data_IF_044936164795
#
_entry.id   IF_044936164795
#
_cell.length_a   1.000
_cell.length_b   1.000
_cell.length_c   1.000
_cell.angle_alpha   90.00
_cell.angle_beta   90.00
_cell.angle_gamma   90.00
#
_symmetry.space_group_name_H-M   'P 1'
#
loop_
_entity.id
_entity.type
_entity.pdbx_description
1 polymer ?
2 non-polymer ?
3 non-polymer ?
4 water ?
#
# COMPACT_ATOMS: atom_id res chain seq x y z
N UNK A 21 -13.67 9.27 -37.16
CA UNK A 21 -14.60 10.44 -37.01
C UNK A 21 -13.80 11.71 -37.19
N UNK A 22 -14.50 12.80 -37.51
CA UNK A 22 -13.86 14.12 -37.64
C UNK A 22 -13.35 14.61 -36.30
N UNK A 23 -13.74 13.90 -35.24
CA UNK A 23 -13.41 14.20 -33.84
C UNK A 23 -12.10 13.57 -33.35
N UNK A 24 -11.53 12.68 -34.15
CA UNK A 24 -10.31 11.99 -33.84
C UNK A 24 -9.18 12.44 -34.78
N UNK A 25 -7.97 12.48 -34.24
CA UNK A 25 -6.76 12.72 -34.97
C UNK A 25 -6.56 11.56 -35.92
N UNK A 26 -6.47 11.91 -37.19
CA UNK A 26 -6.33 10.93 -38.30
C UNK A 26 -5.10 10.01 -38.19
N UNK A 27 -4.03 10.51 -37.57
CA UNK A 27 -2.76 9.80 -37.48
C UNK A 27 -2.64 8.88 -36.26
N UNK A 28 -2.90 9.42 -35.08
CA UNK A 28 -2.77 8.68 -33.84
C UNK A 28 -4.06 7.99 -33.44
N UNK A 29 -5.19 8.41 -34.02
CA UNK A 29 -6.52 7.87 -33.64
C UNK A 29 -6.92 8.30 -32.22
N UNK A 30 -6.29 9.35 -31.71
CA UNK A 30 -6.68 9.84 -30.40
C UNK A 30 -7.75 10.90 -30.59
N UNK A 31 -8.56 11.16 -29.58
CA UNK A 31 -9.44 12.30 -29.72
C UNK A 31 -8.66 13.55 -30.07
N UNK A 32 -9.28 14.45 -30.82
CA UNK A 32 -8.71 15.77 -31.09
C UNK A 32 -9.08 16.74 -29.97
N UNK A 33 -8.74 18.02 -30.15
CA UNK A 33 -8.85 19.08 -29.15
C UNK A 33 -10.29 19.28 -28.69
N UNK A 34 -11.20 19.34 -29.63
CA UNK A 34 -12.55 19.67 -29.27
C UNK A 34 -13.22 18.53 -28.52
N UNK A 35 -12.99 17.31 -28.97
CA UNK A 35 -13.58 16.17 -28.29
C UNK A 35 -13.03 16.03 -26.87
N UNK A 36 -11.74 16.29 -26.73
CA UNK A 36 -11.12 16.19 -25.44
C UNK A 36 -11.71 17.22 -24.48
N UNK A 37 -11.95 18.42 -25.01
CA UNK A 37 -12.51 19.48 -24.20
C UNK A 37 -13.92 19.14 -23.76
N UNK A 38 -14.65 18.46 -24.61
CA UNK A 38 -15.97 18.07 -24.22
C UNK A 38 -15.91 17.04 -23.11
N UNK A 39 -15.00 16.09 -23.22
CA UNK A 39 -14.92 15.10 -22.17
C UNK A 39 -14.38 15.71 -20.90
N UNK A 40 -13.50 16.71 -20.99
CA UNK A 40 -12.99 17.36 -19.79
C UNK A 40 -14.11 18.10 -19.08
N UNK A 41 -14.91 18.81 -19.85
CA UNK A 41 -16.06 19.57 -19.31
C UNK A 41 -16.99 18.64 -18.59
N UNK A 42 -17.45 17.62 -19.28
CA UNK A 42 -18.22 16.54 -18.65
C UNK A 42 -17.65 15.98 -17.35
N UNK A 43 -16.37 15.65 -17.34
CA UNK A 43 -15.69 15.12 -16.17
C UNK A 43 -15.69 16.12 -15.04
N UNK A 44 -15.52 17.40 -15.35
CA UNK A 44 -15.58 18.46 -14.34
C UNK A 44 -16.97 18.66 -13.75
N UNK A 45 -17.98 18.65 -14.60
CA UNK A 45 -19.35 18.84 -14.12
C UNK A 45 -19.71 17.68 -13.21
N UNK A 46 -19.29 16.48 -13.58
CA UNK A 46 -19.59 15.30 -12.78
C UNK A 46 -18.81 15.27 -11.46
N UNK A 47 -17.53 15.63 -11.53
CA UNK A 47 -16.69 15.60 -10.35
C UNK A 47 -17.28 16.56 -9.32
N UNK A 48 -17.58 17.76 -9.77
CA UNK A 48 -18.18 18.75 -8.90
C UNK A 48 -19.47 18.21 -8.26
N UNK A 49 -20.30 17.52 -9.01
CA UNK A 49 -21.47 16.92 -8.41
C UNK A 49 -21.19 15.80 -7.41
N UNK A 50 -20.10 15.06 -7.56
CA UNK A 50 -19.81 13.96 -6.64
C UNK A 50 -18.73 14.22 -5.59
N UNK A 51 -18.30 15.47 -5.44
CA UNK A 51 -17.17 15.78 -4.58
C UNK A 51 -15.89 15.02 -4.96
N UNK A 52 -15.60 14.89 -6.25
CA UNK A 52 -14.42 14.17 -6.70
C UNK A 52 -13.44 15.11 -7.35
N UNK A 53 -12.25 14.57 -7.60
CA UNK A 53 -11.17 15.32 -8.19
C UNK A 53 -10.92 14.84 -9.61
N UNK A 54 -10.37 15.74 -10.43
CA UNK A 54 -9.93 15.43 -11.78
C UNK A 54 -8.51 15.92 -12.00
N UNK A 55 -7.72 15.08 -12.68
CA UNK A 55 -6.35 15.41 -13.05
C UNK A 55 -6.27 15.71 -14.52
N UNK A 56 -5.65 16.85 -14.85
CA UNK A 56 -5.40 17.24 -16.20
C UNK A 56 -3.92 17.36 -16.36
N UNK A 57 -3.38 16.79 -17.42
CA UNK A 57 -1.97 16.90 -17.76
C UNK A 57 -1.78 17.43 -19.17
N UNK A 58 -0.81 18.29 -19.36
CA UNK A 58 -0.40 18.77 -20.65
C UNK A 58 1.01 18.25 -20.84
N UNK A 59 1.33 17.86 -22.06
CA UNK A 59 2.58 17.17 -22.31
C UNK A 59 3.13 17.74 -23.58
N UNK A 60 4.39 18.14 -23.55
CA UNK A 60 5.04 18.65 -24.75
C UNK A 60 6.28 17.84 -25.05
N UNK A 61 6.52 17.65 -26.33
CA UNK A 61 7.71 16.98 -26.76
C UNK A 61 8.63 17.94 -27.46
N UNK A 62 9.92 17.64 -27.33
CA UNK A 62 10.93 18.13 -28.26
C UNK A 62 11.35 16.84 -28.95
N UNK A 63 11.16 16.80 -30.28
CA UNK A 63 11.33 15.55 -31.09
C UNK A 63 12.66 15.32 -31.90
N UNK A 64 13.84 15.19 -31.25
CA UNK A 64 14.04 15.31 -29.79
C UNK A 64 14.27 16.75 -29.35
N UNK A 71 14.61 13.87 -37.99
CA UNK A 71 14.11 12.50 -37.77
C UNK A 71 13.66 11.81 -39.05
N UNK A 72 13.19 12.59 -40.02
CA UNK A 72 12.63 12.06 -41.27
C UNK A 72 11.14 12.32 -41.17
N UNK A 73 10.48 12.44 -42.32
CA UNK A 73 9.07 12.82 -42.34
C UNK A 73 8.13 11.67 -41.94
N UNK A 74 8.36 10.53 -42.56
CA UNK A 74 7.51 9.37 -42.38
C UNK A 74 7.78 8.75 -41.01
N UNK A 75 9.06 8.69 -40.68
CA UNK A 75 9.51 8.28 -39.35
C UNK A 75 9.00 9.23 -38.25
N UNK A 76 8.82 10.50 -38.61
CA UNK A 76 8.28 11.52 -37.69
C UNK A 76 6.87 11.21 -37.23
N UNK A 77 6.03 10.96 -38.21
CA UNK A 77 4.65 10.62 -37.98
C UNK A 77 4.60 9.27 -37.30
N UNK A 78 5.46 8.33 -37.69
CA UNK A 78 5.59 7.05 -36.96
C UNK A 78 6.01 7.23 -35.50
N UNK A 79 6.84 8.22 -35.22
CA UNK A 79 7.21 8.47 -33.83
C UNK A 79 6.01 8.96 -33.02
N UNK A 80 5.29 9.95 -33.54
CA UNK A 80 4.10 10.45 -32.84
C UNK A 80 3.18 9.28 -32.51
N UNK A 81 2.96 8.43 -33.50
CA UNK A 81 2.23 7.20 -33.29
C UNK A 81 2.78 6.36 -32.14
N UNK A 82 4.09 6.21 -32.05
CA UNK A 82 4.66 5.44 -30.94
C UNK A 82 4.43 6.18 -29.61
N UNK A 83 4.60 7.50 -29.62
CA UNK A 83 4.31 8.29 -28.41
C UNK A 83 2.90 7.99 -27.90
N UNK A 84 1.96 8.09 -28.83
CA UNK A 84 0.56 7.87 -28.53
C UNK A 84 0.36 6.50 -27.89
N UNK A 85 0.91 5.47 -28.51
CA UNK A 85 0.80 4.12 -27.97
C UNK A 85 1.36 4.07 -26.55
N UNK A 86 2.48 4.71 -26.36
CA UNK A 86 3.12 4.66 -25.06
C UNK A 86 2.30 5.33 -24.00
N UNK A 87 1.71 6.48 -24.36
CA UNK A 87 0.85 7.22 -23.42
C UNK A 87 -0.40 6.44 -23.04
N UNK A 88 -1.05 5.85 -24.05
CA UNK A 88 -2.23 5.04 -23.78
C UNK A 88 -1.90 3.90 -22.82
N UNK A 89 -0.75 3.29 -23.02
CA UNK A 89 -0.31 2.21 -22.13
C UNK A 89 -0.08 2.64 -20.67
N UNK A 90 0.21 3.93 -20.40
CA UNK A 90 0.41 4.45 -18.99
C UNK A 90 -0.83 4.75 -18.16
N UNK A 91 -1.98 4.81 -18.79
CA UNK A 91 -3.21 5.17 -18.09
C UNK A 91 -4.21 4.05 -18.20
N UNK A 92 -5.25 4.15 -17.40
CA UNK A 92 -6.25 3.12 -17.31
C UNK A 92 -7.31 3.28 -18.37
N UNK A 93 -8.26 2.36 -18.28
CA UNK A 93 -9.38 2.23 -19.21
C UNK A 93 -10.18 3.54 -19.35
N UNK A 94 -10.41 4.17 -18.20
CA UNK A 94 -11.32 5.29 -18.10
C UNK A 94 -10.68 6.65 -18.37
N UNK A 95 -9.36 6.67 -18.52
CA UNK A 95 -8.62 7.92 -18.66
C UNK A 95 -8.61 8.23 -20.14
N UNK A 96 -8.54 9.50 -20.51
CA UNK A 96 -8.47 9.86 -21.91
C UNK A 96 -7.10 10.41 -22.20
N UNK A 97 -6.58 10.03 -23.36
CA UNK A 97 -5.41 10.66 -23.93
C UNK A 97 -5.80 11.31 -25.24
N UNK A 98 -5.27 12.50 -25.51
CA UNK A 98 -5.66 13.23 -26.69
C UNK A 98 -4.50 14.04 -27.23
N UNK A 99 -4.66 14.50 -28.43
CA UNK A 99 -3.63 15.23 -29.13
C UNK A 99 -4.13 16.63 -29.46
N UNK A 100 -3.53 17.62 -28.82
CA UNK A 100 -3.91 19.01 -29.03
C UNK A 100 -3.47 19.53 -30.39
N UNK A 101 -2.33 19.05 -30.86
CA UNK A 101 -1.74 19.54 -32.09
C UNK A 101 -0.25 19.35 -32.03
N UNK A 102 0.38 19.35 -33.19
CA UNK A 102 1.85 19.24 -33.25
C UNK A 102 2.43 18.18 -32.32
N UNK A 103 3.09 18.64 -31.27
CA UNK A 103 3.79 17.77 -30.35
C UNK A 103 3.18 17.77 -28.95
N UNK A 104 1.95 18.27 -28.86
CA UNK A 104 1.30 18.43 -27.61
C UNK A 104 0.20 17.41 -27.45
N UNK A 105 0.22 16.74 -26.31
CA UNK A 105 -0.79 15.80 -25.94
C UNK A 105 -1.37 16.22 -24.59
N UNK A 106 -2.54 15.70 -24.25
CA UNK A 106 -3.14 15.92 -22.94
C UNK A 106 -3.69 14.63 -22.42
N UNK A 107 -3.76 14.55 -21.11
CA UNK A 107 -4.35 13.44 -20.42
C UNK A 107 -5.39 13.93 -19.44
N UNK A 108 -6.39 13.09 -19.26
CA UNK A 108 -7.50 13.33 -18.36
C UNK A 108 -7.65 12.06 -17.54
N UNK A 109 -7.59 12.22 -16.22
CA UNK A 109 -7.86 11.15 -15.28
C UNK A 109 -9.06 11.55 -14.43
N UNK A 110 -10.23 11.12 -14.83
CA UNK A 110 -11.45 11.54 -14.11
C UNK A 110 -11.72 10.80 -12.82
N UNK A 111 -12.77 11.22 -12.09
CA UNK A 111 -13.36 10.45 -10.96
C UNK A 111 -12.37 9.97 -9.92
N UNK A 112 -11.48 10.84 -9.47
CA UNK A 112 -10.54 10.52 -8.39
C UNK A 112 -11.21 10.88 -7.06
N UNK A 113 -11.16 9.98 -6.09
CA UNK A 113 -11.97 10.11 -4.89
C UNK A 113 -11.70 11.32 -4.00
N UNK A 114 -10.45 11.78 -3.95
CA UNK A 114 -10.15 12.96 -3.16
C UNK A 114 -8.79 13.49 -3.54
N UNK A 115 -8.41 14.60 -2.91
CA UNK A 115 -7.14 15.28 -3.19
C UNK A 115 -5.94 14.33 -3.28
N UNK A 116 -5.79 13.50 -2.26
CA UNK A 116 -4.57 12.73 -2.12
C UNK A 116 -4.49 11.59 -3.10
N UNK A 117 -5.62 10.94 -3.35
CA UNK A 117 -5.69 9.90 -4.41
C UNK A 117 -5.28 10.51 -5.75
N UNK A 118 -5.91 11.63 -6.06
CA UNK A 118 -5.56 12.40 -7.22
C UNK A 118 -4.06 12.71 -7.31
N UNK A 119 -3.49 13.18 -6.20
CA UNK A 119 -2.10 13.56 -6.18
C UNK A 119 -1.16 12.38 -6.44
N UNK A 120 -1.43 11.28 -5.76
CA UNK A 120 -0.65 10.05 -5.93
C UNK A 120 -0.81 9.50 -7.32
N UNK A 121 -2.03 9.53 -7.82
CA UNK A 121 -2.26 8.96 -9.13
C UNK A 121 -1.56 9.79 -10.21
N UNK A 122 -1.55 11.10 -10.00
CA UNK A 122 -0.87 12.01 -10.93
C UNK A 122 0.65 11.79 -10.93
N UNK A 123 1.19 11.63 -9.72
CA UNK A 123 2.60 11.38 -9.56
C UNK A 123 2.93 10.09 -10.27
N UNK A 124 2.20 9.03 -9.94
CA UNK A 124 2.39 7.72 -10.54
C UNK A 124 2.31 7.80 -12.07
N UNK A 125 1.28 8.43 -12.61
CA UNK A 125 1.09 8.44 -14.08
C UNK A 125 2.20 9.22 -14.77
N UNK A 126 2.56 10.36 -14.19
CA UNK A 126 3.60 11.20 -14.77
C UNK A 126 4.98 10.53 -14.76
N UNK A 127 5.31 9.86 -13.67
CA UNK A 127 6.58 9.11 -13.58
C UNK A 127 6.66 7.98 -14.59
N UNK A 128 5.52 7.30 -14.72
CA UNK A 128 5.33 6.23 -15.68
C UNK A 128 5.55 6.80 -17.10
N UNK A 129 4.95 7.93 -17.40
CA UNK A 129 5.07 8.49 -18.75
C UNK A 129 6.51 8.86 -19.07
N UNK A 130 7.21 9.46 -18.12
CA UNK A 130 8.58 9.94 -18.38
C UNK A 130 9.51 8.73 -18.54
N UNK A 131 9.25 7.70 -17.73
CA UNK A 131 9.95 6.42 -17.84
C UNK A 131 9.78 5.72 -19.19
N UNK A 132 8.58 5.74 -19.74
CA UNK A 132 8.29 5.13 -21.04
C UNK A 132 8.87 5.97 -22.16
N UNK A 133 8.89 7.27 -21.99
CA UNK A 133 9.37 8.15 -23.06
C UNK A 133 10.88 8.28 -23.02
N UNK A 134 11.48 7.93 -21.89
CA UNK A 134 12.94 7.80 -21.79
C UNK A 134 13.42 6.75 -22.78
N UNK A 135 12.77 5.59 -22.76
CA UNK A 135 13.09 4.51 -23.66
C UNK A 135 13.26 5.01 -25.09
N UNK A 136 14.18 4.36 -25.84
CA UNK A 136 14.49 4.77 -27.21
C UNK A 136 13.42 4.40 -28.24
N UNK A 137 13.32 5.24 -29.26
CA UNK A 137 12.45 5.00 -30.39
C UNK A 137 13.27 4.37 -31.52
N UNK A 138 12.86 3.18 -31.94
CA UNK A 138 13.60 2.38 -32.94
C UNK A 138 12.99 2.48 -34.34
N UNK A 139 13.33 3.51 -35.09
CA UNK A 139 12.79 3.65 -36.44
C UNK A 139 13.94 3.61 -37.45
N UNK A 140 13.65 3.18 -38.69
CA UNK A 140 14.69 2.97 -39.73
C UNK A 140 15.85 2.05 -39.26
N UNK A 141 15.55 1.12 -38.36
CA UNK A 141 16.58 0.29 -37.73
C UNK A 141 17.33 0.98 -36.58
N UNK A 142 17.50 2.31 -36.66
CA UNK A 142 18.29 3.10 -35.70
C UNK A 142 17.54 3.46 -34.39
N UNK A 143 18.20 4.20 -33.50
CA UNK A 143 17.63 4.63 -32.22
C UNK A 143 17.49 6.15 -32.10
N UNK A 144 16.35 6.59 -31.52
CA UNK A 144 16.14 8.00 -31.20
C UNK A 144 15.57 8.21 -29.82
N UNK A 145 15.79 9.44 -29.32
CA UNK A 145 15.26 9.83 -28.03
C UNK A 145 14.43 11.09 -28.18
N UNK A 146 13.34 11.14 -27.42
CA UNK A 146 12.62 12.39 -27.19
C UNK A 146 12.64 12.72 -25.71
N UNK A 147 12.45 14.01 -25.44
CA UNK A 147 12.25 14.45 -24.09
C UNK A 147 10.91 15.15 -23.99
N UNK A 148 10.39 15.15 -22.77
CA UNK A 148 9.05 15.62 -22.51
C UNK A 148 9.01 16.53 -21.29
N UNK A 149 8.10 17.50 -21.34
CA UNK A 149 7.75 18.33 -20.21
C UNK A 149 6.28 18.17 -19.94
N UNK A 150 5.93 18.01 -18.69
CA UNK A 150 4.58 17.75 -18.29
C UNK A 150 4.11 18.77 -17.26
N UNK A 151 2.93 19.31 -17.49
CA UNK A 151 2.27 20.17 -16.50
C UNK A 151 0.99 19.52 -15.99
N UNK A 152 0.72 19.62 -14.70
CA UNK A 152 -0.40 18.92 -14.10
C UNK A 152 -1.20 19.89 -13.27
N UNK A 153 -2.51 19.82 -13.40
CA UNK A 153 -3.40 20.66 -12.59
C UNK A 153 -4.52 19.78 -12.12
N UNK A 154 -4.90 19.93 -10.87
CA UNK A 154 -5.95 19.14 -10.28
C UNK A 154 -7.16 19.96 -9.99
N UNK A 155 -8.28 19.55 -10.55
CA UNK A 155 -9.59 20.12 -10.24
C UNK A 155 -10.11 19.46 -8.96
N UNK A 156 -10.77 20.25 -8.09
CA UNK A 156 -11.30 21.61 -8.23
C UNK A 156 -10.36 22.72 -7.81
N UNK A 157 -9.34 22.37 -7.06
CA UNK A 157 -8.43 23.35 -6.52
C UNK A 157 -7.71 24.23 -7.53
N UNK A 158 -7.30 23.69 -8.68
CA UNK A 158 -6.63 24.51 -9.71
C UNK A 158 -7.62 24.92 -10.78
N UNK A 159 -8.89 24.78 -10.47
CA UNK A 159 -9.94 25.15 -11.41
C UNK A 159 -11.00 24.05 -11.45
N UNK A 160 -12.25 24.47 -11.43
CA UNK A 160 -13.35 23.55 -11.68
C UNK A 160 -14.01 23.84 -13.03
N UNK A 161 -13.49 24.78 -13.77
CA UNK A 161 -14.02 25.14 -15.05
C UNK A 161 -12.93 24.82 -16.06
N UNK A 162 -13.32 24.30 -17.21
CA UNK A 162 -12.35 23.72 -18.14
C UNK A 162 -11.29 24.69 -18.60
N UNK A 163 -11.62 25.97 -18.78
CA UNK A 163 -10.69 26.88 -19.43
C UNK A 163 -9.66 27.34 -18.39
N UNK A 164 -10.10 27.54 -17.16
CA UNK A 164 -9.20 27.83 -16.06
C UNK A 164 -8.29 26.63 -15.76
N UNK A 165 -8.84 25.44 -15.74
CA UNK A 165 -8.02 24.27 -15.52
C UNK A 165 -6.95 24.12 -16.59
N UNK A 166 -7.36 24.34 -17.82
CA UNK A 166 -6.39 24.36 -18.92
C UNK A 166 -5.31 25.46 -18.87
N UNK A 167 -5.69 26.72 -18.56
CA UNK A 167 -4.75 27.86 -18.33
C UNK A 167 -3.65 27.38 -17.36
N UNK A 168 -4.09 26.81 -16.24
CA UNK A 168 -3.19 26.42 -15.15
C UNK A 168 -2.29 25.19 -15.44
N UNK A 169 -2.80 24.18 -16.15
CA UNK A 169 -2.00 23.01 -16.56
C UNK A 169 -0.96 23.47 -17.53
N UNK A 170 -1.35 24.36 -18.41
CA UNK A 170 -0.43 24.93 -19.38
C UNK A 170 0.66 25.78 -18.72
N UNK A 171 0.28 26.56 -17.71
CA UNK A 171 1.23 27.30 -16.90
C UNK A 171 2.18 26.35 -16.20
N UNK A 172 1.66 25.24 -15.66
CA UNK A 172 2.56 24.27 -15.00
C UNK A 172 3.51 23.70 -16.00
N UNK A 173 3.05 23.47 -17.21
CA UNK A 173 3.86 22.82 -18.20
C UNK A 173 5.10 23.67 -18.47
N UNK A 174 4.88 24.95 -18.71
CA UNK A 174 5.96 25.89 -18.98
C UNK A 174 6.90 26.02 -17.79
N UNK A 175 6.37 25.98 -16.58
CA UNK A 175 7.24 25.83 -15.42
C UNK A 175 8.12 24.56 -15.49
N UNK A 176 7.55 23.47 -15.96
CA UNK A 176 8.27 22.21 -16.10
C UNK A 176 9.39 22.38 -17.12
N UNK A 177 9.09 23.06 -18.21
CA UNK A 177 10.12 23.35 -19.22
C UNK A 177 11.27 24.20 -18.67
N UNK A 178 10.93 25.15 -17.81
CA UNK A 178 11.90 26.13 -17.40
C UNK A 178 12.86 25.46 -16.42
N UNK A 179 12.53 24.24 -16.06
CA UNK A 179 13.38 23.43 -15.22
C UNK A 179 14.26 22.42 -15.90
N UNK A 180 14.10 22.26 -17.20
CA UNK A 180 14.99 21.40 -17.95
C UNK A 180 14.23 20.22 -18.51
N UNK A 181 14.97 19.20 -18.91
CA UNK A 181 14.41 18.06 -19.61
C UNK A 181 13.68 17.11 -18.67
N UNK A 182 12.67 16.45 -19.22
CA UNK A 182 12.03 15.33 -18.55
C UNK A 182 11.61 15.65 -17.13
N UNK A 183 10.63 16.53 -17.05
CA UNK A 183 10.12 17.01 -15.80
C UNK A 183 8.62 17.09 -15.84
N UNK A 184 8.02 16.95 -14.67
CA UNK A 184 6.64 17.29 -14.48
C UNK A 184 6.53 18.25 -13.33
N UNK A 185 5.70 19.25 -13.51
CA UNK A 185 5.38 20.18 -12.45
C UNK A 185 3.86 20.24 -12.23
N UNK A 186 3.45 20.35 -10.99
CA UNK A 186 2.10 20.72 -10.68
C UNK A 186 1.96 22.24 -10.75
N UNK A 187 0.75 22.71 -10.88
CA UNK A 187 0.49 24.12 -10.88
C UNK A 187 0.74 24.69 -9.49
N UNK A 188 0.35 23.94 -8.46
CA UNK A 188 0.63 24.31 -7.07
C UNK A 188 2.04 23.96 -6.65
N UNK A 189 2.71 24.90 -6.01
CA UNK A 189 4.05 24.70 -5.47
C UNK A 189 4.02 23.66 -4.34
N UNK A 190 2.96 23.71 -3.54
CA UNK A 190 2.78 22.77 -2.47
C UNK A 190 2.81 21.32 -2.97
N UNK A 191 2.19 21.05 -4.12
CA UNK A 191 2.17 19.68 -4.68
C UNK A 191 3.51 19.30 -5.26
N UNK A 192 4.20 20.27 -5.87
CA UNK A 192 5.56 20.03 -6.32
C UNK A 192 6.49 19.63 -5.17
N UNK A 193 6.39 20.34 -4.06
CA UNK A 193 7.19 19.99 -2.90
C UNK A 193 6.82 18.59 -2.43
N UNK A 194 5.52 18.35 -2.26
CA UNK A 194 5.08 17.04 -1.82
C UNK A 194 5.51 15.92 -2.83
N UNK A 195 5.48 16.24 -4.12
CA UNK A 195 5.89 15.28 -5.14
C UNK A 195 7.37 14.95 -5.03
N UNK A 196 8.18 15.98 -4.85
CA UNK A 196 9.60 15.76 -4.79
C UNK A 196 9.98 14.88 -3.61
N UNK A 197 9.34 15.10 -2.49
CA UNK A 197 9.59 14.34 -1.28
C UNK A 197 9.13 12.91 -1.37
N UNK A 198 7.96 12.71 -1.96
CA UNK A 198 7.41 11.40 -2.18
C UNK A 198 8.36 10.58 -3.04
N UNK A 199 8.89 11.17 -4.10
CA UNK A 199 9.83 10.48 -4.94
C UNK A 199 11.10 10.11 -4.17
N UNK A 200 11.55 11.01 -3.29
CA UNK A 200 12.74 10.75 -2.51
C UNK A 200 12.49 9.62 -1.51
N UNK A 201 11.28 9.60 -0.94
CA UNK A 201 10.90 8.54 -0.01
C UNK A 201 10.96 7.21 -0.72
N UNK A 202 10.42 7.16 -1.93
CA UNK A 202 10.35 5.92 -2.72
C UNK A 202 11.77 5.47 -3.01
N UNK A 203 12.55 6.42 -3.48
CA UNK A 203 13.96 6.22 -3.69
C UNK A 203 14.66 5.61 -2.46
N UNK A 204 14.44 6.19 -1.31
CA UNK A 204 15.07 5.69 -0.11
C UNK A 204 14.59 4.26 0.26
N UNK A 205 13.31 3.99 0.08
CA UNK A 205 12.78 2.67 0.43
C UNK A 205 13.35 1.56 -0.44
N UNK A 206 13.57 1.84 -1.72
CA UNK A 206 14.24 0.86 -2.58
C UNK A 206 15.64 0.58 -2.07
N UNK A 207 16.35 1.64 -1.76
CA UNK A 207 17.67 1.55 -1.23
C UNK A 207 17.63 0.87 0.13
N UNK A 208 16.62 1.15 0.92
CA UNK A 208 16.57 0.55 2.24
C UNK A 208 16.63 -0.98 2.14
N UNK A 209 15.93 -1.49 1.15
CA UNK A 209 15.79 -2.92 0.94
C UNK A 209 17.10 -3.49 0.41
N UNK A 210 17.73 -2.77 -0.52
CA UNK A 210 19.04 -3.12 -1.08
C UNK A 210 20.16 -3.17 -0.02
N UNK A 211 20.20 -2.21 0.89
CA UNK A 211 21.22 -2.13 1.93
C UNK A 211 20.78 -2.81 3.24
N UNK A 212 19.60 -3.41 3.27
CA UNK A 212 19.03 -3.85 4.55
C UNK A 212 19.01 -2.78 5.67
N UNK A 213 18.22 -1.74 5.53
CA UNK A 213 18.07 -0.81 6.64
C UNK A 213 16.83 -1.16 7.47
N UNK A 214 16.05 -2.13 7.04
CA UNK A 214 14.89 -2.59 7.81
C UNK A 214 15.35 -3.49 8.93
N UNK A 215 14.61 -3.47 10.04
CA UNK A 215 14.87 -4.32 11.18
C UNK A 215 13.53 -4.78 11.74
N UNK A 216 13.52 -5.96 12.33
CA UNK A 216 12.38 -6.51 12.98
C UNK A 216 12.48 -6.33 14.48
N UNK A 217 11.43 -5.82 15.08
CA UNK A 217 11.30 -5.84 16.50
C UNK A 217 10.21 -6.82 16.80
N UNK A 218 10.19 -7.36 18.01
CA UNK A 218 9.26 -8.38 18.41
C UNK A 218 8.57 -7.98 19.71
N UNK A 219 7.24 -8.04 19.72
CA UNK A 219 6.49 -7.85 20.92
C UNK A 219 5.95 -9.18 21.44
N UNK A 220 6.21 -9.47 22.71
CA UNK A 220 5.88 -10.76 23.25
C UNK A 220 4.41 -10.88 23.56
N UNK A 221 3.92 -12.11 23.62
CA UNK A 221 2.51 -12.41 23.83
C UNK A 221 2.44 -13.42 24.94
N UNK A 222 1.55 -13.19 25.88
CA UNK A 222 1.42 -14.06 27.03
C UNK A 222 0.04 -14.61 27.23
N UNK A 223 -0.03 -15.62 28.06
CA UNK A 223 -1.29 -16.13 28.51
C UNK A 223 -1.90 -15.07 29.36
N UNK A 224 -3.22 -15.11 29.54
CA UNK A 224 -3.93 -14.09 30.31
C UNK A 224 -3.37 -13.86 31.70
N UNK A 225 -3.02 -14.93 32.42
CA UNK A 225 -2.35 -14.76 33.74
C UNK A 225 -1.01 -13.98 33.68
N UNK A 226 -0.25 -14.18 32.61
CA UNK A 226 1.09 -13.57 32.46
C UNK A 226 2.17 -14.59 32.83
N UNK A 227 1.74 -15.72 33.41
CA UNK A 227 2.65 -16.81 33.73
C UNK A 227 3.46 -17.26 32.51
N UNK A 228 3.03 -16.96 31.29
CA UNK A 228 3.54 -17.73 30.16
C UNK A 228 3.50 -17.13 28.74
N UNK A 229 4.61 -17.32 28.01
CA UNK A 229 4.84 -16.72 26.68
C UNK A 229 4.34 -17.64 25.58
N UNK A 230 3.41 -17.13 24.79
CA UNK A 230 2.73 -17.91 23.80
C UNK A 230 3.27 -17.65 22.40
N UNK A 231 3.97 -16.53 22.25
CA UNK A 231 4.52 -16.15 20.96
C UNK A 231 5.08 -14.74 20.91
N UNK A 232 5.48 -14.34 19.71
CA UNK A 232 5.99 -13.00 19.49
C UNK A 232 5.46 -12.43 18.19
N UNK A 233 5.03 -11.16 18.21
CA UNK A 233 4.50 -10.51 17.02
C UNK A 233 5.62 -9.73 16.41
N UNK A 234 5.91 -9.99 15.13
CA UNK A 234 7.02 -9.34 14.49
C UNK A 234 6.50 -8.04 13.96
N UNK A 235 7.36 -7.02 13.98
CA UNK A 235 6.96 -5.63 13.71
C UNK A 235 8.06 -4.95 12.93
N UNK A 236 7.79 -4.58 11.69
CA UNK A 236 8.80 -3.97 10.85
C UNK A 236 9.16 -2.53 11.35
N UNK A 237 10.45 -2.21 11.41
CA UNK A 237 10.90 -0.85 11.65
C UNK A 237 11.85 -0.45 10.56
N UNK A 238 12.00 0.86 10.37
CA UNK A 238 12.91 1.40 9.37
C UNK A 238 13.66 2.60 9.93
N UNK A 239 14.98 2.48 9.87
CA UNK A 239 15.93 3.42 10.40
C UNK A 239 16.61 4.05 9.20
N UNK A 240 16.31 5.30 8.94
CA UNK A 240 17.05 5.98 7.88
C UNK A 240 18.03 7.02 8.44
N UNK A 241 19.23 7.05 7.86
CA UNK A 241 20.25 7.91 8.42
C UNK A 241 19.83 9.37 8.61
N UNK A 242 19.02 9.92 7.71
CA UNK A 242 18.63 11.34 7.86
C UNK A 242 17.24 11.54 8.47
N UNK A 243 16.25 10.76 8.06
CA UNK A 243 14.86 10.94 8.55
C UNK A 243 14.76 10.36 9.96
N UNK A 244 15.81 9.63 10.33
CA UNK A 244 15.83 8.85 11.56
C UNK A 244 14.99 7.59 11.39
N UNK A 245 14.09 7.38 12.33
CA UNK A 245 13.32 6.16 12.37
C UNK A 245 11.92 6.51 11.93
N UNK A 246 11.52 5.94 10.80
CA UNK A 246 10.23 6.21 10.16
C UNK A 246 9.19 5.20 10.61
N UNK A 247 8.00 5.67 11.04
CA UNK A 247 7.02 4.76 11.64
C UNK A 247 6.37 3.90 10.60
N UNK A 248 6.08 2.62 10.91
CA UNK A 248 5.52 1.70 9.93
C UNK A 248 4.34 2.27 9.17
N UNK A 249 3.49 3.02 9.86
CA UNK A 249 2.30 3.65 9.24
C UNK A 249 2.63 4.63 8.13
N UNK A 250 3.72 5.39 8.25
CA UNK A 250 4.22 6.24 7.15
C UNK A 250 4.72 5.45 5.93
N UNK A 251 5.68 4.55 6.09
CA UNK A 251 6.35 3.93 4.92
C UNK A 251 5.72 2.63 4.39
N UNK A 252 4.93 1.92 5.20
CA UNK A 252 4.34 0.67 4.69
C UNK A 252 3.38 0.91 3.50
N UNK A 253 2.45 1.87 3.63
CA UNK A 253 1.55 2.18 2.52
C UNK A 253 2.28 2.54 1.23
N UNK A 254 3.43 3.15 1.37
CA UNK A 254 4.29 3.51 0.23
C UNK A 254 4.86 2.25 -0.38
N UNK A 255 5.26 1.32 0.48
CA UNK A 255 5.79 0.05 -0.01
C UNK A 255 4.75 -0.66 -0.87
N UNK A 256 3.51 -0.69 -0.39
CA UNK A 256 2.50 -1.48 -1.09
C UNK A 256 2.00 -0.78 -2.35
N UNK A 257 2.12 0.55 -2.37
CA UNK A 257 1.84 1.31 -3.59
C UNK A 257 2.89 1.11 -4.68
N UNK A 258 3.91 0.32 -4.38
CA UNK A 258 4.75 -0.28 -5.42
C UNK A 258 4.78 -1.80 -5.24
N UNK A 259 5.45 -2.50 -6.16
CA UNK A 259 5.76 -3.92 -6.02
C UNK A 259 6.75 -4.25 -4.91
N UNK A 260 7.04 -3.27 -4.06
CA UNK A 260 8.05 -3.44 -3.00
C UNK A 260 7.61 -4.33 -1.84
N UNK A 261 6.33 -4.26 -1.48
CA UNK A 261 5.87 -4.92 -0.28
C UNK A 261 6.02 -6.45 -0.30
N UNK A 262 5.82 -7.11 -1.43
CA UNK A 262 5.97 -8.58 -1.45
C UNK A 262 7.42 -8.94 -1.18
N UNK A 263 8.30 -8.18 -1.80
CA UNK A 263 9.75 -8.33 -1.62
C UNK A 263 10.23 -7.99 -0.18
N UNK A 264 9.70 -6.93 0.41
CA UNK A 264 9.98 -6.68 1.81
C UNK A 264 9.36 -7.75 2.70
N UNK A 265 8.11 -8.11 2.47
CA UNK A 265 7.46 -9.25 3.15
C UNK A 265 8.32 -10.53 3.14
N UNK A 266 8.93 -10.84 2.00
CA UNK A 266 9.81 -11.98 1.90
C UNK A 266 11.02 -11.85 2.79
N UNK A 267 11.64 -10.68 2.78
CA UNK A 267 12.76 -10.42 3.64
C UNK A 267 12.28 -10.65 5.08
N UNK A 268 11.14 -10.09 5.42
CA UNK A 268 10.66 -10.17 6.79
C UNK A 268 10.36 -11.58 7.30
N UNK A 269 9.60 -12.31 6.51
CA UNK A 269 9.26 -13.67 6.85
C UNK A 269 10.53 -14.47 7.03
N UNK A 270 11.48 -14.30 6.12
CA UNK A 270 12.69 -15.12 6.20
C UNK A 270 13.47 -14.78 7.48
N UNK A 271 13.57 -13.50 7.77
CA UNK A 271 14.25 -13.03 8.98
C UNK A 271 13.57 -13.56 10.24
N UNK A 272 12.25 -13.55 10.26
CA UNK A 272 11.61 -14.14 11.44
C UNK A 272 11.84 -15.64 11.52
N UNK A 273 11.79 -16.35 10.42
CA UNK A 273 12.08 -17.78 10.48
C UNK A 273 13.50 -18.05 10.94
N UNK A 274 14.44 -17.25 10.46
CA UNK A 274 15.82 -17.39 10.92
C UNK A 274 15.93 -17.10 12.39
N UNK A 275 15.28 -16.04 12.83
CA UNK A 275 15.28 -15.70 14.23
C UNK A 275 14.80 -16.84 15.07
N UNK A 276 13.72 -17.45 14.61
CA UNK A 276 13.16 -18.59 15.31
C UNK A 276 14.22 -19.69 15.46
N UNK A 277 15.00 -19.89 14.41
CA UNK A 277 16.06 -20.88 14.37
C UNK A 277 17.18 -20.58 15.38
N UNK A 278 17.53 -19.31 15.55
CA UNK A 278 18.54 -18.89 16.55
C UNK A 278 18.02 -18.97 17.95
N UNK A 279 16.82 -18.50 18.16
CA UNK A 279 16.25 -18.59 19.49
C UNK A 279 16.19 -20.05 20.01
N UNK A 280 15.88 -21.02 19.14
CA UNK A 280 15.71 -22.41 19.54
C UNK A 280 17.07 -23.00 19.81
N UNK A 281 18.03 -22.63 18.98
CA UNK A 281 19.43 -23.00 19.15
C UNK A 281 19.93 -22.51 20.48
N UNK A 282 19.55 -21.29 20.84
CA UNK A 282 20.05 -20.66 22.06
C UNK A 282 19.19 -20.94 23.31
N UNK A 283 18.33 -21.95 23.23
CA UNK A 283 17.47 -22.39 24.34
C UNK A 283 16.37 -21.41 24.74
N UNK A 284 16.03 -20.49 23.84
CA UNK A 284 14.94 -19.54 24.07
C UNK A 284 13.71 -20.12 23.39
N UNK A 285 12.76 -20.55 24.21
CA UNK A 285 11.56 -21.23 23.77
C UNK A 285 10.48 -20.23 23.40
N UNK A 286 10.51 -19.77 22.16
CA UNK A 286 9.49 -18.93 21.60
C UNK A 286 8.58 -19.84 20.77
N UNK A 287 7.33 -20.03 21.16
CA UNK A 287 6.52 -21.05 20.45
C UNK A 287 6.12 -20.74 19.01
N UNK A 288 5.99 -19.45 18.70
CA UNK A 288 5.55 -19.02 17.36
C UNK A 288 5.74 -17.53 17.13
N UNK A 289 5.63 -17.13 15.88
CA UNK A 289 5.78 -15.75 15.51
C UNK A 289 4.66 -15.29 14.58
N UNK A 290 4.18 -14.07 14.77
CA UNK A 290 3.08 -13.54 13.98
C UNK A 290 3.59 -12.47 13.06
N UNK A 291 3.19 -12.54 11.80
CA UNK A 291 3.54 -11.57 10.81
C UNK A 291 2.23 -10.96 10.30
N UNK A 292 2.23 -9.64 10.15
CA UNK A 292 1.11 -8.90 9.59
C UNK A 292 1.18 -8.92 8.07
N UNK A 293 0.03 -8.96 7.42
CA UNK A 293 -0.04 -8.93 5.95
C UNK A 293 -0.88 -7.77 5.48
N UNK A 294 -0.44 -7.13 4.42
CA UNK A 294 -1.26 -6.09 3.84
C UNK A 294 -2.30 -6.69 2.89
N UNK A 295 -3.17 -5.82 2.40
CA UNK A 295 -4.18 -6.24 1.46
C UNK A 295 -3.52 -6.74 0.16
N UNK A 296 -2.48 -6.07 -0.26
CA UNK A 296 -1.80 -6.38 -1.47
C UNK A 296 -1.14 -7.75 -1.38
N UNK A 297 -0.48 -8.04 -0.26
CA UNK A 297 0.16 -9.36 -0.05
C UNK A 297 -0.86 -10.45 -0.06
N UNK A 298 -1.99 -10.17 0.58
CA UNK A 298 -3.07 -11.12 0.67
C UNK A 298 -3.65 -11.47 -0.70
N UNK A 299 -3.73 -10.47 -1.59
CA UNK A 299 -4.25 -10.69 -2.96
C UNK A 299 -3.27 -11.43 -3.89
N UNK A 300 -2.01 -11.45 -3.52
CA UNK A 300 -0.98 -12.03 -4.37
C UNK A 300 -1.20 -13.54 -4.56
N UNK A 301 -1.28 -13.96 -5.82
CA UNK A 301 -1.47 -15.38 -6.21
C UNK A 301 -0.33 -16.33 -5.79
N UNK A 302 0.85 -15.77 -5.60
CA UNK A 302 2.03 -16.50 -5.17
C UNK A 302 2.33 -16.44 -3.69
N UNK A 303 1.49 -15.77 -2.95
CA UNK A 303 1.64 -15.73 -1.49
C UNK A 303 1.98 -17.08 -0.83
N UNK A 304 1.10 -18.05 -0.96
CA UNK A 304 1.30 -19.34 -0.33
C UNK A 304 2.54 -20.02 -0.89
N UNK A 305 2.74 -19.91 -2.19
CA UNK A 305 3.96 -20.43 -2.77
C UNK A 305 5.24 -19.84 -2.15
N UNK A 306 5.29 -18.52 -1.99
CA UNK A 306 6.51 -17.85 -1.44
C UNK A 306 6.72 -18.17 0.05
N UNK A 307 5.62 -18.33 0.77
CA UNK A 307 5.73 -18.72 2.15
C UNK A 307 6.31 -20.12 2.26
N UNK A 308 5.83 -21.06 1.46
CA UNK A 308 6.33 -22.44 1.50
C UNK A 308 7.82 -22.46 1.12
N UNK A 309 8.14 -21.66 0.11
CA UNK A 309 9.51 -21.54 -0.30
C UNK A 309 10.39 -21.10 0.88
N UNK A 310 9.92 -20.13 1.66
CA UNK A 310 10.77 -19.58 2.73
C UNK A 310 10.84 -20.55 3.90
N UNK A 311 9.73 -21.24 4.16
CA UNK A 311 9.73 -22.24 5.23
C UNK A 311 10.71 -23.36 4.91
N UNK A 312 10.81 -23.68 3.63
CA UNK A 312 11.71 -24.71 3.18
C UNK A 312 13.17 -24.27 3.32
N UNK A 313 13.48 -23.04 2.88
CA UNK A 313 14.86 -22.50 2.99
C UNK A 313 15.31 -22.41 4.45
N UNK A 314 14.47 -21.86 5.31
CA UNK A 314 14.85 -21.69 6.68
C UNK A 314 14.71 -22.92 7.58
N UNK A 315 14.10 -24.01 7.07
CA UNK A 315 13.91 -25.23 7.87
C UNK A 315 12.94 -25.11 9.05
N UNK A 316 11.98 -24.19 9.01
CA UNK A 316 11.03 -24.13 10.12
C UNK A 316 9.62 -24.60 9.71
N UNK A 317 8.94 -25.32 10.61
CA UNK A 317 7.61 -25.83 10.31
C UNK A 317 6.48 -24.78 10.37
N UNK A 318 5.38 -24.99 9.62
CA UNK A 318 4.30 -24.00 9.55
C UNK A 318 3.63 -23.70 10.89
N UNK A 319 3.62 -24.68 11.80
CA UNK A 319 3.03 -24.45 13.12
C UNK A 319 3.68 -23.27 13.86
N UNK A 320 4.90 -22.92 13.48
CA UNK A 320 5.63 -21.87 14.18
C UNK A 320 5.22 -20.48 13.70
N UNK A 321 4.37 -20.42 12.69
CA UNK A 321 4.04 -19.19 12.05
C UNK A 321 2.53 -18.86 12.17
N UNK A 322 2.23 -17.58 12.35
CA UNK A 322 0.85 -17.14 12.34
C UNK A 322 0.74 -15.88 11.49
N UNK A 323 -0.25 -15.82 10.62
CA UNK A 323 -0.53 -14.65 9.82
C UNK A 323 -1.64 -13.78 10.41
N UNK A 324 -1.44 -12.47 10.38
CA UNK A 324 -2.40 -11.55 10.96
C UNK A 324 -3.01 -10.71 9.88
N UNK A 325 -4.33 -10.83 9.70
CA UNK A 325 -5.04 -10.06 8.69
C UNK A 325 -6.19 -9.31 9.31
N UNK A 326 -6.48 -8.12 8.78
CA UNK A 326 -7.60 -7.30 9.33
C UNK A 326 -8.92 -7.76 8.77
N UNK A 327 -9.97 -7.55 9.55
CA UNK A 327 -11.31 -7.94 9.11
C UNK A 327 -11.72 -7.22 7.81
N UNK A 328 -11.23 -6.01 7.59
CA UNK A 328 -11.38 -5.32 6.28
C UNK A 328 -10.74 -6.00 5.06
N UNK A 329 -9.59 -6.64 5.26
CA UNK A 329 -8.99 -7.45 4.24
C UNK A 329 -9.81 -8.75 3.99
N UNK A 330 -10.29 -9.39 5.02
CA UNK A 330 -11.02 -10.61 4.78
C UNK A 330 -12.43 -10.45 4.22
N UNK A 331 -13.13 -9.40 4.64
CA UNK A 331 -14.57 -9.30 4.42
C UNK A 331 -14.94 -8.50 3.19
N UNK A 332 -13.94 -7.89 2.54
CA UNK A 332 -14.23 -7.10 1.35
C UNK A 332 -14.73 -8.02 0.26
N UNK A 333 -14.03 -9.14 0.03
CA UNK A 333 -14.49 -10.14 -0.95
C UNK A 333 -14.45 -11.53 -0.35
N UNK A 334 -15.55 -11.88 0.29
CA UNK A 334 -15.59 -13.04 1.17
C UNK A 334 -15.32 -14.35 0.43
N UNK A 335 -15.84 -14.47 -0.77
CA UNK A 335 -15.68 -15.68 -1.56
C UNK A 335 -14.22 -15.93 -1.95
N UNK A 336 -13.54 -14.87 -2.41
CA UNK A 336 -12.11 -14.94 -2.75
C UNK A 336 -11.30 -15.27 -1.49
N UNK A 337 -11.61 -14.56 -0.41
CA UNK A 337 -10.89 -14.74 0.85
C UNK A 337 -10.99 -16.16 1.37
N UNK A 338 -12.14 -16.76 1.20
CA UNK A 338 -12.37 -18.13 1.64
C UNK A 338 -11.36 -19.09 0.99
N UNK A 339 -11.10 -18.86 -0.28
CA UNK A 339 -10.21 -19.72 -1.05
C UNK A 339 -8.75 -19.46 -0.71
N UNK A 340 -8.38 -18.19 -0.66
CA UNK A 340 -7.06 -17.79 -0.29
C UNK A 340 -6.73 -18.32 1.11
N UNK A 341 -7.63 -18.11 2.06
CA UNK A 341 -7.40 -18.61 3.42
C UNK A 341 -7.29 -20.10 3.46
N UNK A 342 -8.16 -20.80 2.73
CA UNK A 342 -8.12 -22.26 2.71
C UNK A 342 -6.80 -22.82 2.17
N UNK A 343 -6.24 -22.10 1.20
CA UNK A 343 -4.92 -22.39 0.66
C UNK A 343 -3.88 -22.27 1.73
N UNK A 344 -3.92 -21.18 2.49
CA UNK A 344 -2.97 -20.95 3.55
C UNK A 344 -3.10 -21.92 4.70
N UNK A 345 -4.31 -22.35 5.04
CA UNK A 345 -4.42 -23.36 6.10
C UNK A 345 -3.88 -24.70 5.70
N UNK A 346 -3.96 -25.01 4.41
CA UNK A 346 -3.48 -26.28 3.93
C UNK A 346 -1.99 -26.28 4.04
N UNK A 347 -1.39 -25.09 4.15
CA UNK A 347 0.05 -24.93 4.40
C UNK A 347 0.39 -25.18 5.85
N UNK A 348 -0.63 -25.28 6.71
CA UNK A 348 -0.48 -25.64 8.12
C UNK A 348 -0.22 -24.48 9.05
N UNK A 349 -0.36 -23.26 8.54
CA UNK A 349 -0.07 -22.09 9.34
C UNK A 349 -1.35 -21.57 10.03
N UNK A 350 -1.20 -20.82 11.13
CA UNK A 350 -2.38 -20.24 11.80
C UNK A 350 -2.77 -18.84 11.27
N UNK A 351 -4.03 -18.46 11.52
CA UNK A 351 -4.55 -17.21 11.00
C UNK A 351 -5.29 -16.43 12.07
N UNK A 352 -4.83 -15.20 12.32
CA UNK A 352 -5.46 -14.33 13.29
C UNK A 352 -6.12 -13.11 12.63
N UNK A 353 -7.29 -12.72 13.15
CA UNK A 353 -7.97 -11.54 12.64
C UNK A 353 -7.59 -10.35 13.54
N UNK A 354 -6.76 -9.49 12.99
CA UNK A 354 -6.17 -8.37 13.66
C UNK A 354 -7.18 -7.23 13.76
N UNK A 355 -7.03 -6.42 14.80
CA UNK A 355 -7.79 -5.16 14.94
C UNK A 355 -9.29 -5.39 15.01
N UNK A 356 -9.67 -6.58 15.46
CA UNK A 356 -11.04 -7.00 15.41
C UNK A 356 -11.96 -6.08 16.23
N UNK A 357 -13.12 -5.80 15.64
CA UNK A 357 -14.09 -4.89 16.19
C UNK A 357 -14.10 -3.56 15.50
N UNK A 358 -13.06 -3.26 14.74
CA UNK A 358 -12.96 -2.02 13.99
C UNK A 358 -13.47 -2.12 12.56
N UNK A 359 -13.95 -3.29 12.18
CA UNK A 359 -14.49 -3.45 10.84
C UNK A 359 -15.88 -4.03 10.85
N UNK A 360 -16.27 -4.46 9.67
CA UNK A 360 -17.58 -5.05 9.40
C UNK A 360 -17.37 -6.49 9.07
N UNK A 361 -18.03 -7.36 9.81
CA UNK A 361 -17.76 -8.76 9.74
C UNK A 361 -19.07 -9.48 9.67
N UNK A 362 -19.11 -10.50 8.81
CA UNK A 362 -20.17 -11.49 8.80
C UNK A 362 -19.81 -12.50 9.82
N UNK A 363 -20.68 -12.68 10.77
CA UNK A 363 -20.49 -13.74 11.73
C UNK A 363 -20.51 -15.08 11.03
N UNK A 364 -21.30 -15.17 9.99
CA UNK A 364 -21.41 -16.35 9.19
C UNK A 364 -20.05 -16.75 8.63
N UNK A 365 -19.37 -15.78 8.04
CA UNK A 365 -18.10 -16.06 7.39
C UNK A 365 -16.95 -16.14 8.38
N UNK A 366 -17.20 -15.72 9.60
CA UNK A 366 -16.19 -15.72 10.62
C UNK A 366 -16.03 -17.14 11.05
N UNK A 367 -17.13 -17.88 11.00
CA UNK A 367 -17.11 -19.30 11.31
C UNK A 367 -16.66 -20.16 10.13
N UNK A 368 -17.04 -19.79 8.91
CA UNK A 368 -16.66 -20.57 7.74
C UNK A 368 -15.16 -20.44 7.37
N UNK A 369 -14.65 -19.20 7.42
CA UNK A 369 -13.22 -18.92 7.27
C UNK A 369 -12.49 -19.82 8.25
N UNK A 370 -11.39 -20.44 7.80
CA UNK A 370 -10.70 -21.32 8.73
C UNK A 370 -9.74 -20.50 9.57
N UNK A 371 -10.27 -19.75 10.56
CA UNK A 371 -9.42 -18.83 11.32
C UNK A 371 -9.20 -19.37 12.70
N UNK A 372 -8.22 -18.82 13.39
CA UNK A 372 -7.84 -19.38 14.67
C UNK A 372 -8.03 -18.47 15.84
N UNK A 373 -7.86 -17.18 15.59
CA UNK A 373 -7.68 -16.19 16.62
C UNK A 373 -8.36 -14.88 16.26
N UNK A 374 -8.98 -14.25 17.23
CA UNK A 374 -9.37 -12.87 17.11
C UNK A 374 -8.51 -12.02 18.03
N UNK A 375 -8.12 -10.84 17.55
CA UNK A 375 -7.39 -9.89 18.34
C UNK A 375 -8.27 -8.68 18.66
N UNK A 376 -8.53 -8.45 19.93
CA UNK A 376 -9.33 -7.30 20.38
C UNK A 376 -8.55 -6.03 20.12
N UNK A 377 -9.06 -5.15 19.27
CA UNK A 377 -8.31 -3.93 18.97
C UNK A 377 -7.98 -3.13 20.24
N UNK A 378 -6.83 -2.45 20.22
CA UNK A 378 -6.34 -1.65 21.35
C UNK A 378 -7.35 -0.61 21.82
N UNK A 379 -8.06 -0.01 20.86
CA UNK A 379 -9.02 1.03 21.15
C UNK A 379 -10.07 0.60 22.19
N UNK A 380 -10.52 -0.65 22.11
CA UNK A 380 -11.48 -1.19 23.08
C UNK A 380 -10.80 -1.51 24.39
N UNK A 381 -9.54 -1.95 24.34
CA UNK A 381 -8.83 -2.28 25.57
C UNK A 381 -8.52 -1.01 26.36
N UNK A 382 -8.39 0.08 25.64
CA UNK A 382 -8.02 1.34 26.23
C UNK A 382 -9.09 1.86 27.20
N UNK A 383 -10.36 1.69 26.86
CA UNK A 383 -11.45 2.10 27.74
C UNK A 383 -11.65 1.21 28.96
N UNK A 384 -10.84 0.17 29.13
CA UNK A 384 -11.07 -0.75 30.23
C UNK A 384 -10.36 -0.31 31.49
N UNK A 385 -10.98 -0.57 32.65
CA UNK A 385 -12.19 -1.36 32.77
C UNK A 385 -13.51 -0.61 32.95
N UNK A 386 -13.50 0.72 32.92
CA UNK A 386 -14.70 1.47 33.37
C UNK A 386 -15.50 2.18 32.28
N UNK A 387 -15.07 2.08 31.02
CA UNK A 387 -15.93 2.48 29.90
C UNK A 387 -16.95 1.38 29.62
N UNK A 388 -18.24 1.69 29.82
CA UNK A 388 -19.31 0.70 29.66
C UNK A 388 -19.27 0.14 28.23
N UNK A 389 -19.15 1.02 27.26
CA UNK A 389 -19.22 0.61 25.89
C UNK A 389 -18.08 -0.37 25.58
N UNK A 390 -16.84 0.08 25.83
CA UNK A 390 -15.62 -0.71 25.63
C UNK A 390 -15.60 -2.01 26.43
N UNK A 391 -16.19 -1.99 27.60
CA UNK A 391 -16.25 -3.18 28.44
C UNK A 391 -17.16 -4.24 27.90
N UNK A 392 -18.24 -3.80 27.29
CA UNK A 392 -19.26 -4.70 26.76
C UNK A 392 -18.81 -5.25 25.41
N UNK A 393 -18.25 -4.38 24.59
CA UNK A 393 -17.65 -4.82 23.33
C UNK A 393 -16.57 -5.92 23.53
N UNK A 394 -15.70 -5.69 24.50
CA UNK A 394 -14.64 -6.64 24.79
C UNK A 394 -15.18 -7.95 25.34
N UNK A 395 -16.12 -7.92 26.26
CA UNK A 395 -16.76 -9.17 26.70
C UNK A 395 -17.39 -9.94 25.54
N UNK A 396 -18.01 -9.17 24.65
CA UNK A 396 -18.73 -9.71 23.53
C UNK A 396 -17.80 -10.43 22.59
N UNK A 397 -16.67 -9.81 22.25
CA UNK A 397 -15.63 -10.44 21.42
C UNK A 397 -15.11 -11.75 22.04
N UNK A 398 -14.87 -11.73 23.33
CA UNK A 398 -14.36 -12.93 23.97
C UNK A 398 -15.40 -14.01 23.84
N UNK A 399 -16.67 -13.64 24.00
CA UNK A 399 -17.76 -14.62 24.00
C UNK A 399 -17.96 -15.17 22.60
N UNK A 400 -17.91 -14.29 21.62
CA UNK A 400 -17.94 -14.73 20.23
C UNK A 400 -16.85 -15.72 19.93
N UNK A 401 -15.63 -15.33 20.25
CA UNK A 401 -14.47 -16.15 19.99
C UNK A 401 -14.62 -17.55 20.54
N UNK A 402 -14.96 -17.64 21.82
CA UNK A 402 -15.13 -18.93 22.46
C UNK A 402 -16.32 -19.71 21.95
N UNK A 403 -17.34 -19.00 21.45
CA UNK A 403 -18.49 -19.67 20.85
C UNK A 403 -18.10 -20.30 19.53
N UNK A 404 -17.15 -19.69 18.83
CA UNK A 404 -16.68 -20.20 17.55
C UNK A 404 -15.40 -21.05 17.73
N UNK A 405 -15.06 -21.38 18.97
CA UNK A 405 -13.80 -22.12 19.29
C UNK A 405 -12.50 -21.41 18.86
N UNK A 406 -12.56 -20.10 18.80
CA UNK A 406 -11.42 -19.32 18.45
C UNK A 406 -10.76 -18.90 19.73
N UNK A 407 -9.45 -18.71 19.67
CA UNK A 407 -8.71 -18.19 20.81
C UNK A 407 -8.58 -16.69 20.60
N UNK A 408 -8.79 -15.88 21.63
CA UNK A 408 -8.60 -14.42 21.47
C UNK A 408 -7.51 -13.78 22.33
N UNK A 409 -6.79 -12.81 21.76
CA UNK A 409 -5.73 -12.12 22.49
C UNK A 409 -6.07 -10.65 22.48
N UNK A 410 -5.85 -9.98 23.61
CA UNK A 410 -6.10 -8.57 23.65
C UNK A 410 -4.82 -7.83 23.33
N UNK A 411 -4.89 -6.84 22.46
CA UNK A 411 -3.72 -6.04 22.18
C UNK A 411 -3.76 -4.72 22.93
N UNK A 412 -2.61 -4.05 23.04
CA UNK A 412 -2.53 -2.76 23.70
C UNK A 412 -2.84 -2.73 25.19
N UNK A 413 -2.67 -3.86 25.87
CA UNK A 413 -2.80 -3.91 27.30
C UNK A 413 -1.68 -3.17 28.00
N UNK A 414 -2.02 -2.06 28.64
CA UNK A 414 -1.08 -1.11 29.21
C UNK A 414 -1.17 -0.97 30.71
N UNK A 415 -2.15 -1.58 31.37
CA UNK A 415 -2.40 -1.29 32.78
C UNK A 415 -2.85 -2.53 33.52
N UNK A 416 -2.59 -2.53 34.82
CA UNK A 416 -2.99 -3.64 35.66
C UNK A 416 -4.49 -3.83 35.59
N UNK A 417 -5.24 -2.74 35.57
CA UNK A 417 -6.71 -2.79 35.59
C UNK A 417 -7.28 -3.44 34.34
N UNK A 418 -6.76 -3.03 33.18
CA UNK A 418 -7.09 -3.67 31.92
C UNK A 418 -6.86 -5.18 32.01
N UNK A 419 -5.73 -5.55 32.54
CA UNK A 419 -5.39 -6.97 32.57
C UNK A 419 -6.32 -7.71 33.47
N UNK A 420 -6.64 -7.13 34.61
CA UNK A 420 -7.54 -7.76 35.59
C UNK A 420 -8.89 -8.08 34.94
N UNK A 421 -9.47 -7.07 34.33
CA UNK A 421 -10.70 -7.24 33.60
C UNK A 421 -10.64 -8.36 32.57
N UNK A 422 -9.67 -8.29 31.67
CA UNK A 422 -9.56 -9.28 30.60
C UNK A 422 -9.36 -10.69 31.12
N UNK A 423 -8.56 -10.80 32.18
CA UNK A 423 -8.31 -12.07 32.83
C UNK A 423 -9.58 -12.58 33.47
N UNK A 424 -10.28 -11.71 34.19
CA UNK A 424 -11.50 -12.08 34.88
C UNK A 424 -12.51 -12.64 33.90
N UNK A 425 -12.56 -12.10 32.68
CA UNK A 425 -13.53 -12.55 31.66
C UNK A 425 -13.06 -13.60 30.66
N UNK A 426 -11.98 -14.31 31.00
CA UNK A 426 -11.49 -15.44 30.20
C UNK A 426 -10.73 -15.10 28.92
N UNK A 427 -10.14 -13.90 28.82
CA UNK A 427 -9.35 -13.58 27.63
C UNK A 427 -8.15 -14.51 27.68
N UNK A 428 -7.91 -15.26 26.61
CA UNK A 428 -6.89 -16.31 26.60
C UNK A 428 -5.47 -15.75 26.63
N UNK A 429 -5.23 -14.75 25.81
CA UNK A 429 -3.89 -14.23 25.70
C UNK A 429 -3.87 -12.74 25.70
N UNK A 430 -2.70 -12.18 25.92
CA UNK A 430 -2.59 -10.77 26.13
C UNK A 430 -1.28 -10.25 25.58
N UNK A 431 -1.28 -8.97 25.19
CA UNK A 431 -0.13 -8.33 24.54
C UNK A 431 -0.17 -6.80 24.76
N UNK A 432 0.96 -6.17 25.01
CA UNK A 432 0.95 -4.73 25.32
C UNK A 432 2.16 -4.17 26.07
N UNK A 433 2.26 -2.84 26.17
CA UNK A 433 3.37 -2.20 26.91
C UNK A 433 3.45 -2.59 28.39
N UNK A 434 2.35 -2.96 29.01
CA UNK A 434 2.42 -3.45 30.36
C UNK A 434 3.37 -4.63 30.47
N UNK A 435 3.45 -5.43 29.42
CA UNK A 435 4.28 -6.65 29.41
C UNK A 435 5.62 -6.43 28.74
N UNK A 436 5.99 -5.19 28.48
CA UNK A 436 7.21 -4.90 27.73
C UNK A 436 7.01 -4.60 26.25
N UNK A 437 7.62 -3.46 25.86
CA UNK A 437 7.63 -2.92 24.50
C UNK A 437 8.16 -3.90 23.45
N UNK A 438 7.95 -3.59 22.14
CA UNK A 438 8.62 -4.29 21.04
C UNK A 438 10.11 -4.11 21.10
N UNK A 439 10.82 -5.10 20.62
CA UNK A 439 12.18 -5.32 21.05
C UNK A 439 13.01 -6.11 20.04
N UNK A 440 14.28 -5.73 19.82
CA UNK A 440 15.17 -6.58 18.98
C UNK A 440 15.38 -7.98 19.55
N UNK A 441 15.69 -8.91 18.69
CA UNK A 441 15.57 -10.31 19.01
C UNK A 441 16.34 -10.78 20.23
N UNK A 442 17.56 -10.30 20.37
CA UNK A 442 18.44 -10.85 21.38
C UNK A 442 18.00 -10.38 22.76
N UNK A 443 17.65 -9.11 22.89
CA UNK A 443 17.09 -8.64 24.12
C UNK A 443 15.78 -9.32 24.41
N UNK A 444 15.04 -9.63 23.35
CA UNK A 444 13.77 -10.31 23.53
C UNK A 444 13.98 -11.64 24.27
N UNK A 445 14.89 -12.46 23.73
CA UNK A 445 15.23 -13.75 24.34
C UNK A 445 15.53 -13.65 25.83
N UNK A 446 16.42 -12.72 26.17
CA UNK A 446 16.83 -12.54 27.57
C UNK A 446 15.72 -12.03 28.47
N UNK A 447 14.94 -11.12 27.94
CA UNK A 447 13.85 -10.59 28.71
C UNK A 447 12.74 -11.59 28.88
N UNK A 448 12.56 -12.54 27.95
CA UNK A 448 11.53 -13.60 28.14
C UNK A 448 12.04 -15.05 27.87
N UNK A 449 13.02 -15.49 28.66
CA UNK A 449 13.57 -16.84 28.56
C UNK A 449 13.06 -17.70 29.71
#
# INVERSE_FOLDING_TARGET
>A
MGSSHHHHHHSSGLVPRGSHMAYYDALTHLPNRTLFQDRLHTALQQAERNGQWVVLMFLDLDRFKPINDSLGHAAGDRMLQEVATRLSACVSQDDTVARMGGDEFTLLLPSQGDREIALKRAIQVAELILGRLARPFTLEGREFFVTASIGVALSPQDGAELSLLMKNADTAMYHAKEMGKNNFQFYQAEMNARALERLELESDLRRALELGEFVLHYQPQFTGDGRRLTGAEALLRWQHPRRGLVPPSEFIPVLEEIGLVAQVGDWLLAEACKQLRSWHKAKVRVPKVSVNLSARQFADGQLGERIAAILYETGIPPACLELELTESILMSDVAEAMQILSGLKRLGLAIAVDDFGTGYSSLNYLKQFPIDVLKIDRSFVDGLPHGEQDAQIARAIIAMAHSLNLMVIAEGVESQAQLDFLREHGCDEVQGYLFGRPMPAEQFGMLYASDVL
#
